data_IF_928587354898
#
_entry.id   IF_928587354898
#
_cell.length_a   1.000
_cell.length_b   1.000
_cell.length_c   1.000
_cell.angle_alpha   90.00
_cell.angle_beta   90.00
_cell.angle_gamma   90.00
#
_symmetry.space_group_name_H-M   'P 1'
#
loop_
_entity.id
_entity.type
_entity.pdbx_description
1 polymer ?
#
# COMPACT_ATOMS: atom_id res chain seq x y z
N UNK A 1 33.16 -15.12 -8.52
CA UNK A 1 32.35 -14.09 -9.80
C UNK A 1 31.00 -13.67 -8.57
N UNK A 2 30.90 -12.48 -8.10
CA UNK A 2 30.69 -11.96 -6.74
C UNK A 2 28.88 -12.02 -7.32
N UNK A 3 27.70 -12.49 -6.78
CA UNK A 3 26.29 -12.00 -6.52
C UNK A 3 25.65 -10.53 -6.25
N UNK A 4 26.16 -9.52 -6.75
CA UNK A 4 25.47 -8.52 -6.46
C UNK A 4 24.17 -8.04 -6.16
N UNK A 5 23.99 -8.82 -4.87
CA UNK A 5 22.84 -8.41 -4.54
C UNK A 5 22.15 -7.06 -4.30
N UNK A 6 21.35 -6.36 -5.30
CA UNK A 6 21.18 -4.70 -5.08
C UNK A 6 19.49 -5.04 -3.89
N UNK A 7 19.61 -4.02 -3.14
CA UNK A 7 18.26 -3.66 -2.31
C UNK A 7 17.32 -3.42 -2.54
N UNK A 8 16.05 -4.51 -3.16
CA UNK A 8 15.09 -3.99 -3.61
C UNK A 8 14.07 -3.53 -3.01
N UNK A 9 13.90 -2.15 -2.56
CA UNK A 9 12.57 -1.77 -2.40
C UNK A 9 11.16 -2.25 -3.27
N UNK A 10 10.35 -2.93 -2.78
CA UNK A 10 9.56 -3.28 -3.55
C UNK A 10 9.05 -2.99 -5.15
N UNK A 11 9.56 -3.80 -5.91
CA UNK A 11 9.86 -4.20 -7.22
C UNK A 11 10.25 -5.46 -7.22
N UNK A 12 9.74 -6.56 -8.34
CA UNK A 12 9.63 -7.33 -8.70
C UNK A 12 10.32 -7.78 -10.64
N UNK A 13 10.63 -9.14 -11.13
CA UNK A 13 11.18 -9.14 -12.09
C UNK A 13 9.70 -10.56 -12.29
N UNK A 14 9.25 -10.42 -13.63
CA UNK A 14 8.82 -11.64 -14.10
C UNK A 14 9.32 -11.94 -15.60
N UNK A 15 9.26 -13.00 -16.13
CA UNK A 15 10.02 -13.17 -17.52
C UNK A 15 9.20 -14.65 -17.94
N UNK A 16 8.62 -15.01 -18.95
CA UNK A 16 8.10 -15.35 -19.87
C UNK A 16 7.01 -16.54 -20.02
N UNK A 17 5.81 -16.40 -20.74
CA UNK A 17 5.03 -16.63 -21.91
C UNK A 17 4.34 -18.14 -21.84
N UNK A 18 2.68 -17.77 -22.57
CA UNK A 18 2.88 -18.74 -23.63
C UNK A 18 1.11 -18.52 -22.71
N UNK A 19 0.17 -18.44 -24.06
CA UNK A 19 -0.88 -18.46 -24.24
C UNK A 19 -2.16 -19.23 -23.84
N UNK A 20 -3.69 -18.90 -23.89
CA UNK A 20 -4.63 -19.66 -24.43
C UNK A 20 -6.23 -19.01 -24.04
N UNK A 21 -7.12 -18.18 -24.90
CA UNK A 21 -7.85 -17.93 -24.12
C UNK A 21 -9.26 -18.50 -24.11
N UNK A 22 -10.15 -17.80 -23.56
CA UNK A 22 -11.79 -18.51 -23.62
C UNK A 22 -12.14 -17.17 -22.53
N UNK A 23 -13.59 -16.88 -23.45
CA UNK A 23 -15.01 -15.87 -22.69
C UNK A 23 -16.06 -16.32 -21.79
N UNK A 24 -16.09 -15.49 -20.96
CA UNK A 24 -17.41 -16.20 -20.18
C UNK A 24 -17.88 -14.46 -19.52
N UNK A 25 -19.35 -15.02 -19.25
CA UNK A 25 -20.08 -13.98 -19.22
C UNK A 25 -20.37 -13.21 -17.88
N UNK A 26 -20.78 -12.03 -17.26
CA UNK A 26 -20.64 -11.39 -16.13
C UNK A 26 -21.61 -11.36 -15.52
N UNK A 27 -22.13 -11.37 -14.24
CA UNK A 27 -23.38 -11.19 -13.43
C UNK A 27 -23.57 -9.69 -12.84
N UNK A 28 -24.47 -8.92 -12.90
CA UNK A 28 -24.95 -7.85 -12.35
C UNK A 28 -24.30 -7.11 -11.07
N UNK A 29 -24.78 -5.96 -11.23
CA UNK A 29 -23.94 -4.16 -10.34
C UNK A 29 -25.06 -4.11 -8.89
N UNK A 30 -24.20 -4.28 -7.61
CA UNK A 30 -24.91 -3.25 -6.68
C UNK A 30 -24.65 -1.81 -6.58
N UNK A 31 -25.61 -1.14 -6.58
CA UNK A 31 -24.96 0.39 -6.25
C UNK A 31 -24.56 0.85 -4.70
N UNK A 32 -23.72 0.97 -4.17
CA UNK A 32 -23.33 1.60 -2.96
C UNK A 32 -23.86 3.21 -3.42
N UNK A 33 -24.64 3.00 -2.57
CA UNK A 33 -25.43 5.01 -2.94
C UNK A 33 -24.46 5.85 -1.24
N UNK A 34 -23.66 6.11 -1.57
CA UNK A 34 -23.54 7.54 -1.23
C UNK A 34 -24.59 8.61 -0.62
N UNK A 35 -25.03 7.97 0.99
CA UNK A 35 -25.94 8.80 1.22
C UNK A 35 -25.31 10.52 1.44
N UNK A 36 -26.07 11.49 1.00
CA UNK A 36 -25.95 13.12 1.62
C UNK A 36 -26.90 12.96 2.82
N UNK A 37 -25.92 13.73 3.68
CA UNK A 37 -26.92 14.08 4.78
C UNK A 37 -26.23 13.14 6.38
N UNK A 38 -24.96 13.29 6.71
CA UNK A 38 -24.77 12.55 7.67
C UNK A 38 -23.55 13.93 7.91
N UNK A 39 -24.56 14.24 9.41
CA UNK A 39 -23.59 15.75 9.89
C UNK A 39 -21.92 14.87 10.28
N UNK A 40 -20.58 15.61 9.86
CA UNK A 40 -19.23 14.51 9.70
C UNK A 40 -19.35 15.06 11.19
N UNK A 41 -18.94 13.37 11.77
CA UNK A 41 -18.11 13.13 13.37
C UNK A 41 -16.50 13.77 13.77
N UNK A 42 -15.88 14.43 14.58
CA UNK A 42 -14.88 14.34 14.77
C UNK A 42 -14.49 12.83 15.23
N UNK A 43 -13.50 12.83 14.42
CA UNK A 43 -12.74 11.06 14.84
C UNK A 43 -11.99 11.33 15.78
N UNK A 44 -10.78 10.49 16.65
CA UNK A 44 -10.32 10.34 18.01
C UNK A 44 -8.96 11.55 17.23
N UNK A 45 -8.78 12.12 19.04
CA UNK A 45 -7.61 12.68 18.83
C UNK A 45 -6.58 12.16 18.82
N UNK A 46 -5.83 12.08 17.53
CA UNK A 46 -4.46 11.59 17.90
C UNK A 46 -3.31 11.51 18.58
N UNK A 47 -1.91 11.39 19.13
CA UNK A 47 -0.96 11.86 20.30
C UNK A 47 -1.26 13.12 19.09
N UNK A 48 -0.09 13.91 19.69
CA UNK A 48 0.58 14.97 19.53
C UNK A 48 1.62 15.41 20.21
N UNK A 49 2.73 15.55 19.87
CA UNK A 49 3.72 16.42 20.58
C UNK A 49 4.24 17.73 20.46
N UNK A 50 3.79 19.30 20.44
CA UNK A 50 4.28 20.58 19.75
C UNK A 50 5.89 20.75 19.75
N UNK A 51 6.63 19.68 20.44
CA UNK A 51 7.95 19.94 20.26
C UNK A 51 8.77 18.89 18.59
N UNK A 52 7.62 18.18 18.33
CA UNK A 52 7.85 17.60 17.36
C UNK A 52 7.81 18.42 15.49
N UNK A 53 8.85 18.26 14.90
CA UNK A 53 9.32 19.22 13.74
C UNK A 53 7.82 18.79 13.03
N UNK A 54 7.07 19.72 12.15
CA UNK A 54 6.20 19.26 11.13
C UNK A 54 6.33 19.59 9.90
N UNK A 55 5.80 18.85 8.73
CA UNK A 55 6.10 18.81 7.16
C UNK A 55 5.19 20.01 7.31
N UNK A 56 5.54 20.22 5.59
CA UNK A 56 5.21 21.08 5.03
C UNK A 56 3.58 21.23 5.20
N UNK A 57 2.44 19.80 5.50
CA UNK A 57 1.20 19.68 5.49
C UNK A 57 0.71 20.35 6.86
N UNK A 58 1.42 20.71 7.70
CA UNK A 58 1.07 20.69 9.43
C UNK A 58 1.17 19.56 9.83
N UNK A 59 1.38 18.50 9.38
CA UNK A 59 1.62 16.61 10.39
C UNK A 59 2.85 16.52 10.81
N UNK A 60 3.32 15.90 11.94
CA UNK A 60 4.13 14.90 12.45
C UNK A 60 4.31 14.27 11.92
N UNK A 61 5.86 13.69 11.90
CA UNK A 61 5.76 11.65 12.37
C UNK A 61 4.35 11.32 13.34
N UNK A 62 3.73 10.23 12.84
CA UNK A 62 2.34 9.43 13.70
C UNK A 62 3.49 9.05 15.21
N UNK A 63 2.62 9.54 16.18
CA UNK A 63 3.63 8.69 17.59
C UNK A 63 2.32 7.67 18.12
N UNK A 64 3.43 6.37 18.48
CA UNK A 64 2.52 5.23 18.77
C UNK A 64 3.19 5.05 20.39
N UNK A 65 2.53 4.54 21.37
CA UNK A 65 2.78 5.17 22.28
C UNK A 65 3.82 3.62 22.92
N UNK A 66 4.26 3.84 24.26
CA UNK A 66 5.17 2.79 24.63
C UNK A 66 4.94 1.43 24.82
N UNK A 67 3.39 1.84 25.71
CA UNK A 67 2.09 0.81 26.55
C UNK A 67 1.35 0.03 25.76
N UNK A 68 1.40 -1.61 25.44
CA UNK A 68 0.53 -2.08 24.92
C UNK A 68 -1.42 -1.74 24.59
N UNK A 69 -1.81 -1.55 26.28
CA UNK A 69 -2.73 -1.06 26.32
C UNK A 69 -3.59 0.23 25.21
N UNK A 70 -2.04 1.19 25.49
CA UNK A 70 -2.70 2.52 25.18
C UNK A 70 -2.47 2.67 23.22
N UNK A 71 -1.60 1.16 22.93
CA UNK A 71 -1.74 0.98 21.43
C UNK A 71 -2.81 0.41 20.86
N UNK A 72 -3.59 -0.62 21.98
CA UNK A 72 -4.73 -1.13 21.85
C UNK A 72 -5.82 -0.74 21.84
N UNK A 73 -6.21 1.04 22.56
CA UNK A 73 -7.09 1.71 22.48
C UNK A 73 -7.13 2.90 21.33
N UNK A 74 -5.74 3.24 21.01
CA UNK A 74 -5.63 4.17 20.14
C UNK A 74 -5.63 3.35 18.96
N UNK A 75 -5.28 2.30 18.08
CA UNK A 75 -5.85 1.36 17.36
C UNK A 75 -7.14 1.03 16.90
N UNK A 76 -7.75 0.61 17.67
CA UNK A 76 -9.25 0.44 17.96
C UNK A 76 -10.14 1.89 18.05
N UNK A 77 -9.04 2.84 18.06
CA UNK A 77 -10.24 4.17 17.89
C UNK A 77 -9.62 4.75 16.64
N UNK A 78 -8.61 4.32 15.79
CA UNK A 78 -8.15 4.62 14.33
C UNK A 78 -9.37 3.58 13.46
N UNK A 79 -9.24 2.65 13.84
CA UNK A 79 -9.50 1.41 13.29
C UNK A 79 -11.16 1.54 13.07
N UNK A 80 -12.03 1.92 14.38
CA UNK A 80 -13.07 2.45 14.00
C UNK A 80 -13.67 3.59 13.22
N UNK A 81 -12.57 4.61 13.08
CA UNK A 81 -12.71 6.24 12.56
C UNK A 81 -12.76 5.79 10.85
N UNK A 82 -11.90 5.05 10.73
CA UNK A 82 -11.73 4.98 9.04
C UNK A 82 -12.54 4.00 8.92
N UNK A 83 -13.79 2.98 9.25
CA UNK A 83 -14.32 2.72 9.15
C UNK A 83 -15.98 2.80 8.86
N UNK A 84 -15.86 4.58 9.76
CA UNK A 84 -17.01 4.96 10.11
C UNK A 84 -17.13 6.25 8.14
N UNK A 85 -18.33 6.20 8.21
CA UNK A 85 -18.83 6.70 6.96
C UNK A 85 -19.16 8.18 7.28
N UNK A 86 -18.97 8.80 8.38
CA UNK A 86 -19.27 9.92 8.91
C UNK A 86 -18.29 10.67 8.82
N UNK A 87 -16.59 9.68 9.55
CA UNK A 87 -15.72 10.20 9.98
C UNK A 87 -15.44 11.68 8.72
N UNK A 88 -14.83 12.60 9.35
CA UNK A 88 -14.70 14.03 8.15
C UNK A 88 -13.60 13.46 7.64
N UNK A 89 -13.66 13.86 6.29
CA UNK A 89 -12.32 13.36 5.20
C UNK A 89 -11.17 14.58 5.61
N UNK A 90 -10.59 15.61 6.15
CA UNK A 90 -9.80 16.22 6.62
C UNK A 90 -8.99 15.79 7.22
N UNK A 91 -9.50 14.17 8.29
CA UNK A 91 -8.76 13.48 9.43
C UNK A 91 -8.21 12.44 8.45
N UNK A 92 -9.01 12.05 7.57
CA UNK A 92 -8.87 10.64 7.20
C UNK A 92 -7.36 10.75 6.57
N UNK A 93 -6.29 11.41 6.33
CA UNK A 93 -5.11 11.45 5.98
C UNK A 93 -3.96 10.89 7.21
N UNK A 94 -4.46 11.87 8.18
CA UNK A 94 -3.55 11.51 9.95
C UNK A 94 -4.38 10.24 10.36
N UNK A 95 -5.61 9.71 10.08
CA UNK A 95 -5.53 8.50 10.50
C UNK A 95 -5.33 7.42 9.66
N UNK A 96 -5.47 7.83 8.64
CA UNK A 96 -4.52 6.62 7.89
C UNK A 96 -3.09 6.33 7.94
N UNK A 97 -2.49 7.65 7.95
CA UNK A 97 -1.29 7.34 8.04
C UNK A 97 -0.80 6.68 10.00
N UNK A 98 -1.41 7.14 10.90
CA UNK A 98 -1.24 6.29 12.27
C UNK A 98 -1.50 5.37 12.45
N UNK A 99 -2.72 4.52 11.49
CA UNK A 99 -3.07 2.84 11.50
C UNK A 99 -1.79 2.51 11.12
N UNK A 100 -1.36 2.75 9.84
CA UNK A 100 -0.11 2.39 8.91
C UNK A 100 1.07 2.17 9.66
N UNK A 101 1.49 3.35 10.97
CA UNK A 101 2.22 3.87 11.80
C UNK A 101 2.21 2.32 12.49
N UNK A 102 1.29 2.34 12.92
CA UNK A 102 1.00 1.41 14.37
C UNK A 102 1.59 0.09 13.76
N UNK A 103 0.82 -0.71 12.56
CA UNK A 103 1.14 -1.62 12.20
C UNK A 103 2.36 -1.63 11.52
N UNK A 104 3.12 -1.39 11.29
CA UNK A 104 4.93 -0.73 11.00
C UNK A 104 5.52 -1.45 12.51
N UNK A 105 5.44 -0.71 13.01
CA UNK A 105 5.95 -0.99 14.42
C UNK A 105 5.38 -2.80 15.17
N UNK A 106 4.55 -2.79 15.19
CA UNK A 106 3.71 -4.02 15.92
C UNK A 106 4.05 -5.03 15.04
N UNK A 107 4.01 -5.13 13.73
CA UNK A 107 4.78 -6.03 12.82
C UNK A 107 6.18 -6.48 13.24
N UNK A 108 6.97 -5.60 13.82
CA UNK A 108 8.28 -5.76 13.87
C UNK A 108 8.51 -6.71 15.75
N UNK A 109 7.48 -6.21 16.39
CA UNK A 109 7.69 -7.14 17.82
C UNK A 109 6.57 -7.45 17.90
N UNK A 110 6.90 -9.39 17.69
CA UNK A 110 5.74 -10.00 17.89
C UNK A 110 4.78 -10.42 19.49
N UNK A 111 5.91 -10.48 20.80
CA UNK A 111 5.21 -10.46 21.90
C UNK A 111 4.54 -8.85 21.95
N UNK A 112 4.63 -7.41 21.70
CA UNK A 112 4.29 -6.48 22.04
C UNK A 112 2.77 -6.66 21.17
N UNK A 113 2.81 -7.19 19.98
CA UNK A 113 1.63 -7.35 18.94
C UNK A 113 0.62 -8.50 19.53
N UNK A 114 1.09 -9.72 20.48
CA UNK A 114 0.25 -10.51 20.96
C UNK A 114 -0.62 -9.82 22.11
N UNK A 115 0.23 -8.90 22.81
CA UNK A 115 -0.55 -8.17 24.24
C UNK A 115 -1.24 -7.11 23.76
N UNK A 116 -1.61 -6.23 22.36
CA UNK A 116 -2.37 -5.63 21.26
C UNK A 116 -3.46 -6.29 21.36
N UNK A 117 -3.43 -7.40 20.54
CA UNK A 117 -3.98 -7.77 19.82
C UNK A 117 -5.31 -8.86 20.69
N UNK A 118 -4.62 -9.27 21.74
CA UNK A 118 -5.24 -9.81 23.05
C UNK A 118 -6.15 -8.63 23.89
N UNK A 119 -6.04 -7.40 23.58
CA UNK A 119 -6.52 -6.34 23.90
C UNK A 119 -7.95 -5.66 23.10
N UNK A 120 -8.03 -6.25 21.90
CA UNK A 120 -8.85 -5.31 20.59
C UNK A 120 -10.21 -6.25 20.88
N UNK A 121 -11.48 -5.58 20.70
CA UNK A 121 -12.48 -7.04 20.23
C UNK A 121 -12.42 -7.59 19.15
N UNK A 122 -12.80 -9.12 18.54
CA UNK A 122 -12.82 -9.62 17.82
C UNK A 122 -12.53 -9.56 16.39
N UNK A 123 -13.73 -8.52 16.33
CA UNK A 123 -13.60 -8.43 14.71
C UNK A 123 -12.41 -7.59 14.12
N UNK A 124 -11.62 -6.38 15.56
CA UNK A 124 -10.54 -5.76 15.01
C UNK A 124 -9.43 -6.48 15.68
N UNK A 125 -9.33 -7.45 16.29
CA UNK A 125 -8.29 -8.44 16.10
C UNK A 125 -8.68 -9.06 14.84
N UNK A 126 -9.12 -9.52 14.01
CA UNK A 126 -9.15 -9.98 12.86
C UNK A 126 -8.62 -9.37 11.87
N UNK A 127 -8.90 -7.67 11.92
CA UNK A 127 -8.97 -6.83 11.54
C UNK A 127 -6.96 -6.42 11.40
N UNK A 128 -6.53 -6.92 12.59
CA UNK A 128 -4.73 -6.18 12.51
C UNK A 128 -4.27 -7.18 12.30
N UNK A 129 -4.58 -8.91 12.58
CA UNK A 129 -3.82 -9.90 12.43
C UNK A 129 -3.64 -10.18 10.56
N UNK A 130 -4.38 -9.54 9.95
CA UNK A 130 -4.67 -9.20 8.67
C UNK A 130 -3.25 -8.30 8.18
N UNK A 131 -3.42 -7.40 8.84
CA UNK A 131 -2.24 -6.06 8.38
C UNK A 131 -0.63 -6.48 9.08
N UNK A 132 -1.02 -7.45 9.99
CA UNK A 132 0.50 -7.73 10.59
C UNK A 132 1.18 -8.93 9.60
N UNK A 133 -0.10 -9.63 9.10
CA UNK A 133 0.45 -11.04 8.44
C UNK A 133 0.91 -10.24 6.88
N UNK A 134 0.33 -9.19 6.42
CA UNK A 134 0.60 -8.89 5.30
C UNK A 134 2.25 -8.08 5.40
N UNK A 135 2.35 -7.33 6.37
CA UNK A 135 3.13 -6.52 6.73
C UNK A 135 5.13 -7.31 7.39
N UNK A 136 4.55 -8.75 7.67
CA UNK A 136 5.77 -9.70 8.11
C UNK A 136 5.62 -10.32 6.74
N UNK A 137 5.09 -10.57 5.75
CA UNK A 137 5.54 -11.25 4.46
C UNK A 137 6.38 -10.27 3.95
N UNK A 138 6.42 -8.93 3.94
CA UNK A 138 6.99 -7.65 3.51
C UNK A 138 8.41 -7.94 4.28
N UNK A 139 8.27 -8.30 5.41
CA UNK A 139 9.80 -8.23 6.35
C UNK A 139 10.06 -9.75 5.74
N UNK A 140 9.88 -10.42 5.86
CA UNK A 140 10.56 -11.86 5.29
C UNK A 140 11.21 -11.87 4.27
N UNK A 141 10.30 -10.82 3.06
CA UNK A 141 11.03 -11.36 1.82
C UNK A 141 12.25 -10.31 1.66
N UNK A 142 12.49 -8.84 2.41
CA UNK A 142 13.48 -7.96 2.93
C UNK A 142 14.17 -8.56 3.87
N UNK A 143 14.25 -9.61 4.19
CA UNK A 143 15.15 -9.84 5.81
C UNK A 143 16.50 -10.05 5.49
N UNK A 144 16.95 -10.52 4.08
CA UNK A 144 18.09 -10.85 3.77
C UNK A 144 18.87 -9.51 2.83
N UNK A 145 17.88 -8.57 2.70
CA UNK A 145 18.68 -7.33 1.66
C UNK A 145 19.35 -6.44 2.63
N UNK A 146 20.29 -5.67 1.92
CA UNK A 146 21.31 -4.89 2.51
C UNK A 146 20.31 -3.45 2.78
N UNK A 147 20.30 -2.82 3.78
CA UNK A 147 19.71 -1.82 4.23
C UNK A 147 20.23 -0.66 3.48
N UNK A 148 19.52 -0.07 2.77
CA UNK A 148 19.84 1.34 1.79
C UNK A 148 20.63 2.41 2.62
N UNK A 149 21.81 3.06 2.55
CA UNK A 149 22.27 4.13 2.68
C UNK A 149 21.41 5.35 2.21
N UNK A 150 20.91 5.44 0.69
CA UNK A 150 20.63 6.53 0.05
C UNK A 150 19.09 6.31 -0.51
N UNK A 151 18.47 7.61 -0.26
CA UNK A 151 16.97 7.75 -0.68
C UNK A 151 16.78 7.72 -2.04
N UNK A 152 16.09 7.18 -2.66
CA UNK A 152 15.79 6.89 -3.75
C UNK A 152 15.57 7.93 -4.90
N UNK A 153 15.45 8.13 -6.31
CA UNK A 153 15.27 9.33 -7.25
C UNK A 153 13.82 8.84 -7.68
N UNK A 154 12.77 9.70 -6.47
CA UNK A 154 11.19 9.64 -6.79
C UNK A 154 10.63 10.75 -6.66
N UNK A 155 9.73 10.93 -7.55
CA UNK A 155 9.07 11.72 -6.65
C UNK A 155 7.61 11.29 -6.06
N UNK A 156 7.24 11.44 -4.93
CA UNK A 156 6.27 11.19 -4.18
C UNK A 156 4.95 12.44 -4.49
N UNK A 157 3.83 12.10 -5.26
CA UNK A 157 3.08 12.81 -5.73
C UNK A 157 1.59 12.52 -4.98
N UNK A 158 0.39 12.88 -5.05
CA UNK A 158 -0.91 12.72 -4.45
C UNK A 158 -1.03 11.96 -5.76
N UNK A 159 -1.58 10.38 -5.01
CA UNK A 159 -2.59 9.79 -5.89
C UNK A 159 -3.65 10.14 -6.33
N UNK A 160 -4.17 9.31 -7.43
CA UNK A 160 -5.20 9.35 -8.61
C UNK A 160 -6.75 9.81 -7.59
N UNK A 161 -7.61 10.82 -7.08
CA UNK A 161 -8.69 10.48 -6.20
C UNK A 161 -9.49 8.81 -6.19
N UNK A 162 -9.51 8.79 -4.76
CA UNK A 162 -9.98 7.41 -4.01
C UNK A 162 -10.93 7.31 -5.12
N UNK A 163 -12.20 7.94 -5.17
CA UNK A 163 -13.20 7.57 -6.16
C UNK A 163 -12.91 7.17 -7.56
N UNK A 164 -11.87 7.66 -7.96
CA UNK A 164 -11.16 7.15 -9.53
C UNK A 164 -10.96 6.19 -9.97
N UNK A 165 -9.69 6.13 -8.59
CA UNK A 165 -9.30 4.73 -8.07
C UNK A 165 -9.77 3.24 -8.13
N UNK A 166 -11.30 3.36 -7.19
CA UNK A 166 -12.12 2.48 -7.08
C UNK A 166 -12.87 2.38 -8.61
N UNK A 167 -13.62 3.43 -9.37
CA UNK A 167 -13.90 2.91 -10.76
C UNK A 167 -13.18 2.19 -11.54
N UNK A 168 -11.83 2.48 -11.73
CA UNK A 168 -10.94 2.24 -12.35
C UNK A 168 -10.75 0.13 -12.17
N UNK A 169 -10.31 0.39 -10.62
CA UNK A 169 -10.90 -1.53 -10.34
C UNK A 169 -11.51 -1.85 -10.47
N UNK A 170 -12.86 -1.77 -10.33
CA UNK A 170 -14.19 -1.82 -10.66
C UNK A 170 -14.64 -2.30 -12.38
N UNK A 171 -14.06 -0.95 -13.18
CA UNK A 171 -13.97 -1.43 -14.71
C UNK A 171 -12.99 -2.67 -14.83
N UNK A 172 -12.21 -2.99 -13.98
CA UNK A 172 -11.01 -4.05 -14.55
C UNK A 172 -11.51 -5.24 -14.07
N UNK A 173 -12.10 -5.40 -13.24
CA UNK A 173 -13.01 -6.25 -12.73
C UNK A 173 -14.12 -7.25 -13.34
N UNK A 174 -14.88 -5.90 -13.94
CA UNK A 174 -15.39 -6.11 -15.01
C UNK A 174 -15.70 -6.54 -16.26
N UNK A 175 -14.00 -5.88 -16.77
CA UNK A 175 -13.54 -6.32 -17.98
C UNK A 175 -12.98 -7.91 -18.42
N UNK A 176 -12.47 -8.21 -16.64
CA UNK A 176 -11.55 -9.62 -16.92
C UNK A 176 -11.88 -10.53 -15.68
N UNK A 177 -12.98 -10.45 -14.45
CA UNK A 177 -12.82 -11.35 -13.91
C UNK A 177 -11.98 -11.19 -12.42
N UNK A 178 -10.83 -10.64 -12.81
CA UNK A 178 -10.06 -10.18 -11.62
C UNK A 178 -10.36 -9.53 -10.12
N UNK A 179 -10.87 -9.60 -8.73
CA UNK A 179 -11.33 -8.66 -7.84
C UNK A 179 -10.74 -7.75 -8.00
N UNK A 180 -11.45 -6.17 -7.22
CA UNK A 180 -11.39 -4.70 -7.92
C UNK A 180 -10.56 -4.74 -6.36
N UNK A 181 -10.32 -5.45 -5.06
CA UNK A 181 -9.63 -5.91 -3.84
C UNK A 181 -8.05 -6.24 -4.59
N UNK A 182 -8.07 -7.10 -5.12
CA UNK A 182 -6.69 -7.59 -5.38
C UNK A 182 -6.14 -6.64 -6.37
N UNK A 183 -6.97 -5.79 -7.20
CA UNK A 183 -5.91 -4.98 -8.03
C UNK A 183 -5.34 -3.50 -7.54
N UNK A 184 -6.17 -3.57 -5.95
CA UNK A 184 -6.50 -2.27 -5.38
C UNK A 184 -5.07 -2.90 -4.38
N UNK A 185 -5.11 -4.17 -3.91
CA UNK A 185 -4.20 -4.27 -3.15
C UNK A 185 -2.40 -4.59 -3.75
N UNK A 186 -2.85 -5.06 -5.38
CA UNK A 186 -1.46 -4.71 -5.88
C UNK A 186 -1.53 -3.32 -6.15
N UNK A 187 -2.22 -2.35 -6.35
CA UNK A 187 -1.36 -1.41 -6.70
C UNK A 187 -0.99 -0.37 -5.30
N UNK A 188 -1.44 -0.90 -3.99
CA UNK A 188 -0.99 -0.16 -2.88
C UNK A 188 0.59 -0.96 -2.41
N UNK A 189 0.53 -2.07 -2.82
CA UNK A 189 2.19 -2.51 -3.10
C UNK A 189 2.93 -2.07 -3.66
N UNK A 190 2.70 -1.89 -5.06
CA UNK A 190 3.61 -1.73 -5.78
C UNK A 190 3.96 0.43 -5.81
N UNK A 191 3.14 0.66 -5.10
CA UNK A 191 3.68 2.40 -5.20
C UNK A 191 2.79 3.13 -4.81
N UNK A 192 1.87 2.53 -3.77
CA UNK A 192 0.84 2.76 -2.13
C UNK A 192 -0.45 4.19 -2.90
N UNK A 193 -0.59 3.52 -3.90
CA UNK A 193 -2.07 3.66 -4.75
C UNK A 193 -1.57 4.58 -5.79
N UNK A 194 -0.43 4.54 -6.05
CA UNK A 194 0.45 5.61 -7.39
C UNK A 194 1.15 6.57 -7.14
N UNK A 195 1.61 6.80 -5.76
CA UNK A 195 2.20 8.11 -5.19
C UNK A 195 3.23 7.62 -5.33
N UNK A 196 4.32 6.70 -5.76
CA UNK A 196 5.20 6.46 -6.01
C UNK A 196 5.42 6.96 -7.94
N UNK A 197 5.86 8.27 -8.44
CA UNK A 197 6.24 8.03 -9.48
C UNK A 197 7.61 8.20 -9.94
N UNK A 198 8.27 6.92 -9.72
CA UNK A 198 9.63 6.89 -10.10
C UNK A 198 9.78 5.54 -10.91
N UNK A 199 11.12 5.12 -11.33
CA UNK A 199 11.16 3.95 -12.16
C UNK A 199 12.38 3.18 -10.98
N UNK A 200 11.80 1.95 -11.06
CA UNK A 200 12.72 0.62 -10.46
C UNK A 200 13.97 0.86 -11.22
N UNK A 201 15.36 -0.10 -9.83
CA UNK A 201 15.92 -0.33 -10.65
C UNK A 201 15.83 -1.48 -11.29
N UNK A 202 14.79 -1.92 -11.71
CA UNK A 202 14.44 -2.97 -12.64
C UNK A 202 14.10 -2.53 -13.97
N UNK A 203 13.66 -1.13 -14.28
CA UNK A 203 13.13 0.17 -15.16
C UNK A 203 12.11 -0.47 -14.62
N UNK A 204 10.82 -1.12 -13.65
CA UNK A 204 9.53 -0.72 -13.54
C UNK A 204 8.72 0.64 -13.48
N UNK A 205 7.89 0.79 -14.40
CA UNK A 205 7.16 2.03 -14.56
C UNK A 205 5.79 2.31 -14.23
N UNK A 206 5.12 3.32 -13.46
CA UNK A 206 3.57 3.61 -13.70
C UNK A 206 3.47 2.79 -12.28
N UNK A 207 1.87 3.36 -12.00
CA UNK A 207 1.86 2.98 -10.73
C UNK A 207 1.23 1.60 -10.07
N UNK A 208 1.15 0.91 -11.28
CA UNK A 208 1.78 -0.66 -11.39
C UNK A 208 2.60 -1.72 -11.45
N UNK A 209 4.16 -0.68 -11.81
CA UNK A 209 5.37 -0.78 -11.52
C UNK A 209 5.17 -1.88 -13.06
N UNK A 210 5.09 -1.67 -13.98
CA UNK A 210 5.09 -2.64 -15.63
C UNK A 210 6.69 -2.32 -16.00
N UNK A 211 7.32 -3.77 -16.21
CA UNK A 211 8.24 -3.40 -17.11
C UNK A 211 7.66 -3.01 -18.36
N UNK A 212 8.92 -2.46 -18.94
CA UNK A 212 8.36 -1.79 -20.69
C UNK A 212 8.18 -2.44 -21.74
N UNK A 213 8.68 -3.71 -21.38
CA UNK A 213 8.95 -5.48 -21.98
C UNK A 213 7.74 -5.93 -21.63
N UNK A 214 7.04 -6.26 -20.87
CA UNK A 214 5.50 -6.86 -20.30
C UNK A 214 4.81 -5.91 -20.63
N UNK A 215 4.75 -4.46 -20.70
CA UNK A 215 3.45 -3.84 -21.60
C UNK A 215 3.68 -4.14 -22.40
N UNK A 216 4.36 -3.82 -23.43
CA UNK A 216 5.06 -4.26 -25.10
C UNK A 216 4.37 -5.82 -25.24
N UNK A 217 3.58 -6.67 -24.57
CA UNK A 217 3.05 -7.98 -24.55
C UNK A 217 2.03 -7.44 -24.79
N UNK A 218 1.82 -8.33 -25.99
CA UNK A 218 0.23 -8.57 -27.25
C UNK A 218 -0.88 -8.51 -26.13
N UNK A 219 -1.90 -7.74 -26.09
CA UNK A 219 -2.74 -7.72 -25.09
C UNK A 219 -2.70 -7.53 -24.02
N UNK A 220 -1.46 -6.87 -23.17
CA UNK A 220 -1.36 -6.30 -22.19
C UNK A 220 -1.31 -4.84 -21.90
N UNK A 221 -0.32 -4.15 -22.37
CA UNK A 221 -0.13 -2.57 -22.65
C UNK A 221 -1.65 -2.07 -23.02
N UNK A 222 -2.25 -0.95 -22.89
CA UNK A 222 -3.14 -0.50 -23.89
C UNK A 222 -2.81 1.16 -23.32
N UNK A 223 -2.82 2.27 -24.08
CA UNK A 223 -2.46 3.60 -23.24
C UNK A 223 -1.09 3.75 -23.12
N UNK A 224 -0.88 4.43 -21.83
CA UNK A 224 0.25 5.01 -21.35
C UNK A 224 0.05 4.59 -20.05
N UNK A 225 1.62 3.58 -19.83
CA UNK A 225 2.19 3.22 -18.63
C UNK A 225 1.97 3.45 -17.54
N UNK A 226 2.27 5.07 -17.38
CA UNK A 226 2.26 6.11 -16.23
C UNK A 226 0.37 6.25 -15.81
N UNK A 227 -0.39 6.05 -16.54
CA UNK A 227 -1.54 6.71 -16.66
C UNK A 227 -2.44 5.65 -15.47
N UNK A 228 -2.94 5.93 -14.50
CA UNK A 228 -3.45 4.71 -13.56
C UNK A 228 -4.58 4.12 -14.17
N UNK A 229 -5.92 4.52 -14.76
CA UNK A 229 -6.38 3.51 -15.26
C UNK A 229 -5.95 2.48 -16.22
N UNK A 230 -4.98 3.06 -17.36
CA UNK A 230 -4.48 2.28 -18.26
C UNK A 230 -3.88 1.40 -17.64
N UNK A 231 -3.05 1.19 -16.52
CA UNK A 231 -1.58 0.71 -15.45
C UNK A 231 -2.63 -0.73 -15.02
N UNK A 232 -3.81 -0.17 -14.50
CA UNK A 232 -4.61 -0.81 -13.64
C UNK A 232 -5.60 -2.17 -14.20
N UNK A 233 -6.11 -1.27 -15.46
CA UNK A 233 -6.48 -2.31 -16.79
C UNK A 233 -5.62 -3.53 -17.43
N UNK A 234 -4.03 -2.91 -17.43
CA UNK A 234 -3.22 -3.73 -18.02
C UNK A 234 -2.82 -4.87 -16.73
N UNK A 235 -2.48 -4.39 -15.42
CA UNK A 235 -2.48 -5.34 -14.63
C UNK A 235 -3.58 -6.46 -14.10
N UNK A 236 -4.95 -5.89 -14.60
CA UNK A 236 -6.11 -7.11 -14.71
C UNK A 236 -5.63 -8.11 -16.02
N UNK A 237 -5.36 -7.39 -17.31
CA UNK A 237 -5.22 -8.25 -18.42
C UNK A 237 -3.88 -9.61 -18.09
N UNK A 238 -3.26 -8.88 -17.52
CA UNK A 238 -1.44 -9.69 -16.79
C UNK A 238 -1.87 -10.81 -16.07
N UNK A 239 -2.60 -10.25 -14.51
CA UNK A 239 -3.20 -11.15 -13.59
C UNK A 239 -3.77 -12.57 -14.46
N UNK A 240 -4.82 -12.27 -15.34
CA UNK A 240 -5.75 -13.12 -16.17
C UNK A 240 -4.32 -14.14 -17.07
N UNK A 241 -3.60 -13.19 -18.15
CA UNK A 241 -2.50 -14.31 -18.37
C UNK A 241 -2.03 -15.09 -17.38
N UNK A 242 -1.20 -14.87 -16.45
CA UNK A 242 -0.56 -15.40 -15.86
C UNK A 242 -1.61 -16.61 -14.48
N UNK A 243 -2.74 -16.93 -15.27
CA UNK A 243 -3.40 -17.84 -14.99
C UNK A 243 -4.29 -17.20 -13.42
N UNK A 244 -4.45 -16.11 -13.32
CA UNK A 244 -4.99 -15.28 -11.70
C UNK A 244 -6.76 -15.84 -11.44
N UNK A 245 -7.29 -16.02 -12.77
CA UNK A 245 -8.83 -16.18 -12.71
C UNK A 245 -8.94 -18.12 -12.45
N UNK A 246 -8.37 -19.07 -12.51
CA UNK A 246 -8.24 -20.59 -12.19
C UNK A 246 -7.03 -20.39 -10.76
N UNK A 247 -6.46 -20.03 -10.41
CA UNK A 247 -5.83 -19.21 -9.40
C UNK A 247 -4.96 -18.25 -8.72
N UNK A 248 -5.91 -17.37 -8.26
CA UNK A 248 -5.29 -16.11 -8.10
C UNK A 248 -3.93 -16.31 -7.09
N UNK A 249 -3.01 -17.08 -6.54
CA UNK A 249 -1.71 -16.85 -6.28
C UNK A 249 -0.96 -17.12 -7.24
N UNK A 250 -0.81 -18.04 -8.50
CA UNK A 250 -0.14 -18.02 -9.06
C UNK A 250 -0.30 -16.76 -10.26
N UNK A 251 -1.31 -16.28 -10.56
CA UNK A 251 -1.65 -14.88 -11.14
C UNK A 251 -0.48 -14.27 -10.55
N UNK A 252 -0.50 -13.57 -9.11
CA UNK A 252 0.14 -13.36 -8.57
C UNK A 252 1.70 -13.36 -8.29
N UNK A 253 2.01 -14.49 -8.07
CA UNK A 253 3.50 -15.22 -8.52
C UNK A 253 4.03 -14.98 -9.91
N UNK A 254 3.37 -15.04 -11.02
CA UNK A 254 3.66 -14.81 -12.01
C UNK A 254 3.95 -13.07 -12.38
N UNK A 255 3.42 -12.15 -11.28
CA UNK A 255 3.61 -10.95 -11.38
C UNK A 255 4.76 -10.19 -10.68
N UNK A 256 5.41 -10.89 -9.36
CA UNK A 256 6.42 -10.74 -8.44
C UNK A 256 6.85 -11.63 -7.99
N UNK A 257 7.01 -13.32 -8.83
CA UNK A 257 8.22 -13.73 -8.54
C UNK A 257 8.49 -14.62 -7.63
N UNK A 258 7.40 -14.26 -6.27
CA UNK A 258 7.53 -14.04 -4.78
C UNK A 258 6.10 -14.96 -3.89
N UNK A 259 6.34 -15.60 -3.35
CA UNK A 259 5.48 -16.06 -2.44
C UNK A 259 5.01 -15.35 -1.34
N UNK A 260 5.95 -14.66 -0.75
CA UNK A 260 6.17 -13.50 0.36
C UNK A 260 4.81 -12.56 -0.27
N UNK A 261 5.21 -11.98 -1.47
CA UNK A 261 4.68 -11.08 -2.55
C UNK A 261 2.87 -11.31 -2.37
N UNK A 262 2.67 -12.39 -3.35
CA UNK A 262 1.27 -13.22 -3.10
C UNK A 262 1.09 -12.82 -1.73
N UNK A 263 1.36 -13.71 -0.80
CA UNK A 263 0.79 -13.25 0.55
C UNK A 263 0.20 -12.00 0.69
N UNK A 264 1.26 -11.39 0.85
CA UNK A 264 0.79 -9.87 1.42
C UNK A 264 -0.17 -9.21 0.74
N UNK A 265 0.04 -9.05 -0.20
CA UNK A 265 -1.68 -9.14 -1.79
C UNK A 265 -2.44 -9.63 -1.05
N UNK A 266 -2.31 -10.81 -0.55
CA UNK A 266 -3.76 -11.32 -0.49
C UNK A 266 -4.46 -11.17 0.61
N UNK A 267 -3.23 -10.84 2.06
CA UNK A 267 -4.05 -10.33 2.61
C UNK A 267 -4.54 -8.80 3.18
N UNK A 268 -4.37 -8.13 2.34
CA UNK A 268 -4.58 -6.84 1.78
C UNK A 268 -5.69 -6.52 1.30
N UNK A 269 -5.87 -7.72 0.02
CA UNK A 269 -7.34 -8.34 -0.46
C UNK A 269 -8.61 -8.39 0.35
N UNK A 270 -8.16 -9.50 0.97
CA UNK A 270 -9.19 -9.84 1.61
C UNK A 270 -9.79 -8.97 2.79
N UNK A 271 -9.10 -7.83 3.37
CA UNK A 271 -9.32 -6.51 4.11
C UNK A 271 -10.51 -5.90 3.33
N UNK A 272 -10.23 -5.75 2.16
CA UNK A 272 -10.94 -4.98 1.13
C UNK A 272 -12.32 -5.91 0.51
N UNK A 273 -12.15 -7.50 0.77
CA UNK A 273 -13.27 -7.75 0.18
C UNK A 273 -14.32 -8.17 1.66
N UNK A 274 -13.89 -8.55 2.93
CA UNK A 274 -14.25 -8.11 4.00
C UNK A 274 -15.12 -7.29 4.15
N UNK A 275 -14.54 -5.63 4.11
CA UNK A 275 -15.31 -4.71 4.58
C UNK A 275 -14.70 -3.78 3.30
N UNK A 276 -14.87 -3.28 2.32
CA UNK A 276 -14.72 -2.43 1.43
C UNK A 276 -14.27 -0.74 2.13
N UNK A 277 -14.71 -0.42 3.32
CA UNK A 277 -14.26 0.37 3.96
C UNK A 277 -13.12 0.48 4.23
N UNK A 278 -12.53 -0.57 4.64
CA UNK A 278 -11.08 -0.85 5.09
C UNK A 278 -9.79 0.27 3.89
N UNK A 279 -10.60 0.15 2.45
CA UNK A 279 -9.81 1.30 1.68
C UNK A 279 -9.58 2.66 2.07
N UNK A 280 -10.62 3.19 3.05
CA UNK A 280 -10.27 4.41 3.40
C UNK A 280 -8.77 4.85 4.27
N UNK A 281 -8.69 3.49 5.17
CA UNK A 281 -7.36 3.61 6.01
C UNK A 281 -6.00 3.19 4.44
N UNK A 282 -6.11 2.31 3.86
CA UNK A 282 -5.09 1.56 3.06
C UNK A 282 -5.08 2.60 1.87
N UNK A 283 -5.81 3.87 1.20
CA UNK A 283 -5.62 4.51 0.35
C UNK A 283 -4.33 5.82 0.68
N UNK A 284 -5.07 5.91 2.05
CA UNK A 284 -3.64 7.40 2.83
C UNK A 284 -2.56 6.97 3.53
N UNK A 285 -2.36 5.59 3.46
CA UNK A 285 -1.01 4.80 3.82
C UNK A 285 -0.31 6.13 2.80
N UNK A 286 1.12 6.18 3.71
CA UNK A 286 1.79 7.26 3.03
C UNK A 286 3.59 6.32 2.63
N UNK A 287 4.33 6.96 2.04
CA UNK A 287 5.27 6.35 1.38
C UNK A 287 6.78 6.31 2.51
N UNK A 288 6.68 5.44 3.21
CA UNK A 288 7.85 5.07 4.12
C UNK A 288 9.05 3.84 3.83
N UNK A 289 10.34 4.64 4.03
CA UNK A 289 11.21 4.24 3.48
C UNK A 289 12.45 3.73 4.82
N UNK A 290 12.69 2.18 4.89
CA UNK A 290 13.52 1.96 6.04
C UNK A 290 14.98 1.72 5.24
N UNK A 291 15.50 2.51 6.34
CA UNK A 291 16.92 2.47 5.96
C UNK A 291 17.90 2.86 7.00
N UNK A 292 19.26 2.75 6.94
CA UNK A 292 20.23 2.82 7.88
C UNK A 292 19.87 4.56 9.06
N UNK A 293 19.19 4.81 8.85
CA UNK A 293 18.78 6.29 10.04
C UNK A 293 17.42 5.49 10.45
N UNK A 294 16.76 4.47 10.12
CA UNK A 294 15.04 4.25 10.51
C UNK A 294 14.07 4.16 9.51
N UNK A 295 12.88 4.45 9.69
CA UNK A 295 11.98 4.10 9.03
C UNK A 295 11.33 5.66 9.13
N UNK A 296 11.77 6.09 7.96
CA UNK A 296 11.81 7.37 7.13
C UNK A 296 10.69 7.39 6.17
N UNK A 297 9.61 8.81 6.19
CA UNK A 297 8.16 9.22 6.12
C UNK A 297 8.61 9.91 4.66
N UNK A 298 8.83 9.40 3.64
CA UNK A 298 8.68 10.32 1.99
C UNK A 298 6.95 10.82 2.10
N UNK A 299 6.88 12.41 2.32
CA UNK A 299 5.49 12.75 1.87
C UNK A 299 5.58 13.16 0.57
N UNK A 300 4.13 13.46 0.36
CA UNK A 300 3.93 13.86 -1.00
C UNK A 300 4.76 15.24 -0.90
N UNK A 301 5.51 15.68 -2.27
CA UNK A 301 6.07 16.29 -2.88
C UNK A 301 7.63 16.37 -2.26
N UNK A 302 7.61 15.16 -1.91
CA UNK A 302 9.53 14.51 -1.80
C UNK A 302 9.99 14.01 -3.27
N UNK A 303 10.74 14.86 -3.95
CA UNK A 303 11.76 15.13 -5.38
C UNK A 303 12.74 14.62 -5.55
N UNK A 304 13.74 13.93 -6.17
CA UNK A 304 14.78 13.69 -5.96
C UNK A 304 14.78 13.01 -7.68
N UNK A 305 15.64 13.64 -8.24
CA UNK A 305 16.42 13.94 -9.43
C UNK A 305 17.28 12.46 -9.85
N UNK A 306 18.09 12.40 -8.16
CA UNK A 306 19.50 11.35 -8.21
C UNK A 306 19.09 10.88 -6.81
N UNK A 307 19.55 9.33 -6.61
CA UNK A 307 19.84 9.05 -5.51
C UNK A 307 20.70 10.17 -4.19
N UNK A 308 19.91 10.02 -3.19
CA UNK A 308 20.89 11.42 -2.31
C UNK A 308 20.97 10.59 -0.68
N UNK A 309 21.61 10.95 0.29
CA UNK A 309 21.90 10.27 1.16
C UNK A 309 21.13 10.89 2.63
N UNK A 310 20.43 10.06 3.36
CA UNK A 310 19.35 9.79 4.09
C UNK A 310 19.55 10.87 5.31
N UNK A 311 21.10 11.14 5.39
CA UNK A 311 20.98 11.68 6.47
C UNK A 311 21.37 13.40 6.09
N UNK A 312 21.66 13.46 4.72
CA UNK A 312 21.87 14.93 4.03
C UNK A 312 20.09 15.59 4.24
N UNK A 313 18.78 14.60 3.62
CA UNK A 313 17.53 14.46 3.72
C UNK A 313 17.03 15.08 5.36
N UNK A 314 17.50 14.28 6.16
CA UNK A 314 16.88 14.58 7.38
C UNK A 314 17.43 16.06 7.51
N UNK A 315 18.35 16.20 7.86
CA UNK A 315 18.78 17.80 8.02
C UNK A 315 18.07 18.68 7.40
N UNK A 316 16.75 18.58 6.58
CA UNK A 316 16.43 19.53 5.85
C UNK A 316 14.95 19.12 6.54
N UNK A 317 14.73 18.03 6.43
CA UNK A 317 13.21 17.74 6.84
C UNK A 317 13.56 16.25 8.19
N UNK A 318 13.05 17.22 9.71
CA UNK A 318 13.72 16.14 10.28
C UNK A 318 12.32 15.34 10.97
N UNK A 319 11.39 16.32 10.34
CA UNK A 319 9.88 15.66 10.68
C UNK A 319 9.95 14.25 9.54
N UNK A 320 10.52 13.53 9.06
CA UNK A 320 10.68 12.41 8.33
C UNK A 320 10.74 11.33 9.05
N UNK A 321 11.40 11.99 10.51
CA UNK A 321 11.95 10.57 11.40
C UNK A 321 11.22 10.55 12.41
N UNK A 322 10.80 9.43 13.14
CA UNK A 322 10.51 9.43 14.51
C UNK A 322 11.31 9.53 15.53
N UNK A 323 10.89 10.55 16.29
CA UNK A 323 11.70 10.38 17.69
C UNK A 323 12.32 9.02 18.36
#
# INVERSE_FOLDING_TARGET
MGKRHLALMLISVGVISVMGSLAFNAPSTNNVLISKDKVATKGPILPSDPELPLMADGRHYPIVPADPSEIAALLLAVEKALHDSTTSAEQLPSLGHQQQVIYRQLSKDYKKSEKVLKMLPTRWQHVAKRHLAARREFLNMHRNSNIPRLLPAWRIIAPEPAKNLLSYYRKAETATGIGWEVLAAVNLVETGMGRIDGVSVANAQGPMQFLPTTWNEQGIGEGDIRDPHDAIQAAARYLVRRGGLQDIRKGLWGYNNSNHYGKAVLEYAALLEEDPRAFNGLYYWEIHLVNEMGDLWLPVGYNQSKPIQASSYLKQFPASKPK
#
